data_IF_839295294156
#
_entry.id   IF_839295294156
#
_cell.length_a   1.000
_cell.length_b   1.000
_cell.length_c   1.000
_cell.angle_alpha   90.00
_cell.angle_beta   90.00
_cell.angle_gamma   90.00
#
_symmetry.space_group_name_H-M   'P 1'
#
loop_
_entity.id
_entity.type
_entity.pdbx_description
1 polymer ?
#
# COMPACT_ATOMS: atom_id res chain seq x y z
N UNK A 1 13.11 1.80 -25.27
CA UNK A 1 11.93 1.66 -26.09
C UNK A 1 10.72 2.17 -24.86
N UNK A 2 9.82 3.09 -25.12
CA UNK A 2 8.94 3.39 -24.43
C UNK A 2 7.60 2.60 -23.70
N UNK A 3 7.00 2.77 -22.13
CA UNK A 3 6.13 1.84 -22.13
C UNK A 3 5.22 1.93 -22.61
N UNK A 4 4.37 2.97 -23.76
CA UNK A 4 3.53 3.12 -24.38
C UNK A 4 3.65 1.87 -25.71
N UNK A 5 4.73 2.10 -26.13
CA UNK A 5 5.30 1.38 -27.34
C UNK A 5 4.79 -0.64 -27.08
N UNK A 6 5.50 -1.04 -25.77
CA UNK A 6 4.83 -1.89 -25.70
C UNK A 6 3.48 -2.24 -25.19
N UNK A 7 3.25 -1.23 -24.46
CA UNK A 7 1.39 -1.61 -24.60
C UNK A 7 0.47 -1.57 -25.94
N UNK A 8 1.11 -0.77 -27.04
CA UNK A 8 0.59 -1.04 -28.40
C UNK A 8 0.96 -1.97 -28.91
N UNK A 9 2.01 -2.81 -28.72
CA UNK A 9 2.42 -3.80 -29.39
C UNK A 9 1.69 -5.07 -28.99
N UNK A 10 1.51 -5.04 -27.24
CA UNK A 10 0.55 -5.69 -26.64
C UNK A 10 -1.03 -6.36 -26.82
N UNK A 11 -1.21 -4.80 -27.30
CA UNK A 11 -2.36 -4.51 -28.08
C UNK A 11 -2.62 -5.15 -29.76
N UNK A 12 -1.72 -5.39 -30.64
CA UNK A 12 -2.27 -6.23 -31.79
C UNK A 12 -2.53 -7.42 -31.86
N UNK A 13 -2.12 -8.57 -30.16
CA UNK A 13 -2.52 -9.53 -30.17
C UNK A 13 -3.32 -9.97 -29.10
N UNK A 14 -3.88 -8.76 -28.50
CA UNK A 14 -4.41 -8.94 -27.02
C UNK A 14 -5.59 -7.57 -26.84
N UNK A 15 -6.64 -7.96 -26.45
CA UNK A 15 -7.73 -6.60 -25.81
C UNK A 15 -7.22 -6.55 -24.42
N UNK A 16 -7.91 -5.22 -23.82
CA UNK A 16 -7.75 -4.35 -23.08
C UNK A 16 -8.27 -4.89 -21.74
N UNK A 17 -8.79 -5.89 -21.95
CA UNK A 17 -9.00 -6.77 -20.46
C UNK A 17 -8.05 -7.50 -20.67
N UNK A 18 -7.58 -8.09 -21.19
CA UNK A 18 -6.58 -8.52 -20.66
C UNK A 18 -5.05 -7.91 -20.40
N UNK A 19 -4.97 -7.28 -20.80
CA UNK A 19 -3.57 -6.45 -20.26
C UNK A 19 -4.42 -5.90 -18.60
N UNK A 20 -5.17 -5.69 -18.56
CA UNK A 20 -5.56 -5.15 -17.33
C UNK A 20 -6.01 -6.06 -16.00
N UNK A 21 -6.64 -7.58 -16.58
CA UNK A 21 -6.36 -8.65 -15.82
C UNK A 21 -5.10 -8.85 -15.34
N UNK A 22 -4.11 -8.87 -16.35
CA UNK A 22 -2.69 -9.50 -15.96
C UNK A 22 -1.92 -8.46 -15.16
N UNK A 23 -2.48 -7.14 -15.08
CA UNK A 23 -1.79 -5.98 -14.27
C UNK A 23 -2.39 -5.70 -13.18
N UNK A 24 -3.53 -6.79 -12.83
CA UNK A 24 -4.37 -6.33 -11.68
C UNK A 24 -5.18 -4.75 -11.51
N UNK A 25 -5.60 -4.36 -13.03
CA UNK A 25 -5.76 -2.70 -13.00
C UNK A 25 -7.12 -2.71 -13.34
N UNK A 26 -7.90 -2.03 -13.18
CA UNK A 26 -9.33 -1.54 -13.13
C UNK A 26 -9.38 -0.67 -15.11
N UNK A 27 -9.92 -1.38 -15.94
CA UNK A 27 -10.01 -1.48 -17.44
C UNK A 27 -10.07 -0.38 -17.64
N UNK A 28 -11.17 0.67 -16.56
CA UNK A 28 -10.93 2.45 -17.22
C UNK A 28 -9.44 3.11 -16.96
N UNK A 29 -8.77 2.20 -16.14
CA UNK A 29 -7.34 2.35 -15.99
C UNK A 29 -6.47 2.90 -17.65
N UNK A 30 -6.69 1.43 -18.14
CA UNK A 30 -6.24 1.09 -19.09
C UNK A 30 -6.12 1.56 -20.48
N UNK A 31 -8.25 1.62 -20.08
CA UNK A 31 -8.83 2.58 -21.61
C UNK A 31 -8.15 4.31 -22.17
N UNK A 32 -7.78 4.41 -20.23
CA UNK A 32 -6.82 6.01 -20.02
C UNK A 32 -5.60 6.18 -20.85
N UNK A 33 -5.01 4.69 -20.76
CA UNK A 33 -3.88 5.25 -21.15
C UNK A 33 -4.48 4.58 -23.05
N UNK A 34 -4.76 4.14 -23.39
CA UNK A 34 -5.14 3.69 -24.66
C UNK A 34 -6.04 5.54 -25.13
N UNK A 35 -6.43 6.67 -24.69
CA UNK A 35 -7.47 6.96 -25.36
C UNK A 35 -5.94 8.78 -25.01
N UNK A 36 -5.40 8.52 -23.88
CA UNK A 36 -4.10 9.66 -23.67
C UNK A 36 -3.34 9.66 -24.31
N UNK A 37 -2.72 8.07 -25.01
CA UNK A 37 -1.89 7.52 -26.00
C UNK A 37 -0.09 7.81 -24.56
N UNK A 38 -0.50 7.56 -23.50
CA UNK A 38 0.52 7.25 -22.18
C UNK A 38 0.31 6.61 -21.60
N UNK A 39 1.35 5.35 -20.88
CA UNK A 39 1.97 4.65 -20.37
C UNK A 39 2.84 5.26 -18.90
N UNK A 40 1.92 4.97 -17.66
CA UNK A 40 3.58 5.13 -16.82
C UNK A 40 4.44 4.37 -16.97
N UNK A 41 5.91 5.01 -17.00
CA UNK A 41 7.21 3.67 -17.17
C UNK A 41 7.06 3.12 -16.02
N UNK A 42 6.63 3.67 -15.13
CA UNK A 42 6.29 2.39 -13.69
C UNK A 42 6.35 0.64 -14.26
N UNK A 43 5.48 1.05 -15.09
CA UNK A 43 4.81 -0.46 -16.34
C UNK A 43 5.75 -1.22 -17.32
N UNK A 44 6.72 -0.60 -17.54
CA UNK A 44 7.28 -0.72 -18.54
C UNK A 44 8.14 -2.38 -18.40
N UNK A 45 8.40 -2.89 -16.85
CA UNK A 45 8.78 -4.52 -16.75
C UNK A 45 7.76 -5.17 -16.78
N UNK A 46 6.66 -4.65 -16.29
CA UNK A 46 5.19 -5.51 -16.76
C UNK A 46 5.06 -5.36 -17.70
N UNK A 47 4.67 -4.74 -18.98
CA UNK A 47 4.34 -4.72 -20.18
C UNK A 47 5.61 -5.61 -21.10
N UNK A 48 6.68 -5.64 -20.33
CA UNK A 48 7.67 -6.35 -21.08
C UNK A 48 7.69 -7.46 -21.01
N UNK A 49 7.68 -8.04 -19.71
CA UNK A 49 7.10 -9.32 -19.35
C UNK A 49 6.32 -10.27 -19.76
N UNK A 50 5.14 -9.26 -20.25
CA UNK A 50 3.94 -9.94 -20.90
C UNK A 50 4.31 -10.40 -22.42
N UNK A 51 5.58 -9.78 -23.02
CA UNK A 51 6.26 -9.89 -24.30
C UNK A 51 7.17 -10.87 -23.96
N UNK A 52 7.18 -11.77 -23.50
CA UNK A 52 8.17 -12.52 -23.06
C UNK A 52 10.07 -12.15 -22.76
N UNK A 53 9.76 -10.68 -22.29
CA UNK A 53 11.04 -9.67 -22.02
C UNK A 53 11.78 -9.77 -23.36
N UNK A 54 11.43 -9.36 -24.59
CA UNK A 54 11.89 -8.94 -25.56
C UNK A 54 12.79 -7.89 -25.68
N UNK A 55 12.39 -6.80 -25.22
CA UNK A 55 13.09 -5.94 -25.01
C UNK A 55 14.32 -5.56 -23.59
N UNK A 56 15.15 -5.40 -24.16
CA UNK A 56 16.06 -4.69 -23.15
C UNK A 56 15.59 -3.87 -22.21
N UNK A 57 15.58 -3.21 -20.86
CA UNK A 57 15.34 -2.39 -20.20
C UNK A 57 16.85 -1.10 -20.12
N UNK A 58 16.52 -0.09 -21.45
CA UNK A 58 17.69 0.77 -20.98
C UNK A 58 17.65 1.49 -20.32
N UNK A 59 16.50 1.95 -19.75
CA UNK A 59 16.88 2.63 -18.21
C UNK A 59 17.53 2.05 -17.34
N UNK A 60 18.74 2.56 -17.07
CA UNK A 60 19.72 3.17 -16.10
C UNK A 60 18.64 3.53 -14.40
N UNK A 61 17.48 3.50 -15.06
CA UNK A 61 16.94 3.65 -13.31
C UNK A 61 16.58 2.39 -12.05
N UNK A 62 17.76 1.74 -12.09
CA UNK A 62 17.89 1.03 -10.94
C UNK A 62 18.69 1.16 -10.22
N UNK A 63 19.46 2.19 -10.18
CA UNK A 63 20.73 2.96 -9.59
C UNK A 63 20.54 3.76 -8.99
N UNK A 64 18.94 4.11 -8.23
CA UNK A 64 18.56 5.42 -7.37
C UNK A 64 17.41 5.37 -6.81
N UNK A 65 16.59 3.84 -7.01
CA UNK A 65 15.58 3.63 -6.48
C UNK A 65 15.51 1.83 -5.66
N UNK A 66 16.90 1.54 -5.93
CA UNK A 66 16.80 0.80 -5.19
C UNK A 66 17.70 0.37 -3.76
N UNK A 67 16.71 0.54 -2.55
CA UNK A 67 17.32 0.13 -1.28
C UNK A 67 16.36 -0.78 -0.89
N UNK A 68 17.04 -1.64 0.15
CA UNK A 68 17.01 -2.45 0.74
C UNK A 68 16.73 -2.35 2.32
N UNK A 69 16.26 -3.22 2.43
CA UNK A 69 15.67 -3.15 4.29
C UNK A 69 16.62 -3.81 5.04
N UNK A 70 17.18 -2.84 5.88
CA UNK A 70 18.20 -3.24 6.94
C UNK A 70 18.00 -4.53 7.34
N UNK A 71 18.87 -5.16 8.07
CA UNK A 71 19.01 -6.08 8.89
C UNK A 71 17.97 -6.15 10.20
N UNK A 72 18.46 -5.25 10.70
CA UNK A 72 17.73 -4.70 11.92
C UNK A 72 15.88 -4.52 12.00
N UNK A 73 15.50 -3.83 10.31
CA UNK A 73 14.59 -4.25 10.33
C UNK A 73 13.54 -5.62 9.99
N UNK A 74 14.62 -6.15 8.99
CA UNK A 74 14.60 -7.43 8.42
C UNK A 74 13.92 -8.74 9.85
N UNK A 75 15.10 -8.60 11.04
CA UNK A 75 14.65 -8.97 12.09
C UNK A 75 13.51 -8.80 12.62
N UNK A 76 13.01 -7.36 12.97
CA UNK A 76 12.03 -7.09 13.44
C UNK A 76 11.00 -7.49 13.03
N UNK A 77 10.75 -7.23 11.89
CA UNK A 77 9.55 -7.97 10.74
C UNK A 77 9.39 -9.65 11.10
N UNK A 78 10.36 -10.30 11.06
CA UNK A 78 10.46 -11.82 11.22
C UNK A 78 9.91 -11.89 12.43
N UNK A 79 10.50 -11.30 14.00
CA UNK A 79 10.43 -11.64 15.30
C UNK A 79 8.39 -11.42 15.41
N UNK A 80 8.27 -10.07 14.88
CA UNK A 80 6.87 -9.88 15.15
C UNK A 80 5.56 -11.06 13.93
N UNK A 81 6.47 -11.30 12.88
CA UNK A 81 5.93 -12.05 12.28
C UNK A 81 5.38 -13.54 12.89
N UNK A 82 6.29 -14.12 13.62
CA UNK A 82 6.20 -15.28 14.81
C UNK A 82 5.54 -15.19 15.89
N UNK A 83 5.34 -13.87 16.27
CA UNK A 83 4.43 -13.45 17.85
C UNK A 83 2.89 -13.36 17.03
N UNK A 84 2.76 -12.98 15.52
CA UNK A 84 1.35 -13.04 15.31
C UNK A 84 0.85 -14.06 15.18
N UNK A 85 1.81 -15.22 14.51
CA UNK A 85 1.65 -16.77 13.82
C UNK A 85 1.08 -17.00 15.38
N UNK A 86 1.69 -16.91 16.45
CA UNK A 86 1.54 -17.49 18.19
C UNK A 86 0.36 -17.84 18.34
N UNK A 87 -0.02 -15.59 18.25
CA UNK A 87 -1.34 -15.30 18.37
C UNK A 87 -2.74 -16.25 17.72
N UNK A 88 -2.43 -16.20 16.17
CA UNK A 88 -2.95 -17.02 15.86
C UNK A 88 -3.02 -18.51 15.73
N UNK A 89 -2.00 -19.32 16.66
CA UNK A 89 -2.44 -20.74 16.97
C UNK A 89 -1.59 -21.48 15.58
N UNK A 90 -0.73 -20.20 15.23
CA UNK A 90 -0.66 -20.93 13.74
C UNK A 90 1.19 -21.74 13.97
N UNK A 91 1.27 -22.79 13.56
CA UNK A 91 2.45 -23.74 14.39
C UNK A 91 3.36 -23.45 12.92
N UNK A 92 4.84 -22.32 12.81
CA UNK A 92 5.12 -22.32 11.87
C UNK A 92 6.26 -22.91 11.70
N UNK A 93 6.63 -23.91 12.11
CA UNK A 93 7.47 -25.22 12.16
C UNK A 93 7.13 -26.36 10.87
N UNK A 94 5.59 -26.17 11.02
CA UNK A 94 4.87 -26.87 9.58
C UNK A 94 4.86 -26.07 8.27
N UNK A 95 5.43 -24.77 8.16
CA UNK A 95 5.27 -24.44 6.59
C UNK A 95 7.18 -24.07 6.15
N UNK A 96 6.78 -24.07 5.31
CA UNK A 96 7.89 -23.57 4.14
C UNK A 96 7.92 -22.14 4.13
N UNK A 97 9.21 -21.44 4.40
CA UNK A 97 9.16 -20.13 4.00
C UNK A 97 9.33 -19.80 2.69
N UNK A 98 8.92 -18.85 2.41
CA UNK A 98 9.17 -17.95 1.09
C UNK A 98 9.40 -16.49 0.71
N UNK A 99 10.75 -15.93 0.61
CA UNK A 99 10.90 -14.77 0.14
C UNK A 99 10.67 -14.40 -1.48
N UNK A 100 10.04 -13.54 -1.37
CA UNK A 100 9.84 -12.91 -2.69
C UNK A 100 10.45 -11.40 -2.79
N UNK A 101 11.34 -11.59 -4.32
CA UNK A 101 12.24 -10.87 -4.15
C UNK A 101 13.41 -9.96 -2.87
N UNK A 102 13.79 -11.23 -3.10
CA UNK A 102 14.99 -11.54 -1.86
C UNK A 102 16.33 -10.77 -1.76
N UNK A 103 16.45 -9.53 -2.49
CA UNK A 103 17.45 -8.95 -3.05
C UNK A 103 18.45 -9.00 -2.35
N UNK A 104 19.23 -8.12 -1.04
CA UNK A 104 20.43 -8.24 -0.34
C UNK A 104 20.20 -9.58 0.45
N UNK A 105 19.21 -10.36 0.64
CA UNK A 105 19.03 -11.63 1.40
C UNK A 105 18.99 -11.73 3.13
N UNK A 106 18.75 -10.34 3.24
CA UNK A 106 18.52 -9.47 5.09
C UNK A 106 16.99 -10.78 5.43
N UNK A 107 16.27 -11.05 4.66
CA UNK A 107 15.24 -11.31 5.54
C UNK A 107 15.34 -13.39 4.97
N UNK A 108 16.18 -13.71 3.94
CA UNK A 108 16.33 -15.13 3.75
C UNK A 108 17.10 -15.53 4.93
N UNK A 109 18.27 -14.90 4.96
CA UNK A 109 19.20 -15.33 5.65
C UNK A 109 18.64 -15.98 7.28
N UNK A 110 17.70 -15.16 7.56
CA UNK A 110 16.96 -15.02 8.97
C UNK A 110 16.16 -16.35 9.01
N UNK A 111 15.67 -16.78 7.77
CA UNK A 111 14.84 -17.53 7.57
C UNK A 111 15.36 -19.39 8.08
N UNK A 112 14.46 -20.16 8.36
CA UNK A 112 14.65 -22.00 8.56
C UNK A 112 15.39 -22.57 7.45
N UNK A 113 17.07 -22.28 7.52
CA UNK A 113 17.40 -23.13 5.99
C UNK A 113 17.12 -24.41 5.64
N UNK A 114 16.74 -24.99 6.29
CA UNK A 114 16.21 -26.38 5.79
C UNK A 114 14.59 -26.20 4.90
N UNK A 115 13.92 -25.01 5.60
CA UNK A 115 12.41 -25.18 4.87
C UNK A 115 12.67 -23.33 4.71
N UNK A 116 13.39 -23.04 3.85
CA UNK A 116 13.00 -21.65 2.79
C UNK A 116 13.46 -21.97 1.79
N UNK A 117 12.72 -20.52 1.05
CA UNK A 117 12.72 -20.92 -0.42
C UNK A 117 13.30 -19.03 -0.98
N UNK A 118 13.79 -18.57 -1.65
CA UNK A 118 14.58 -17.66 -2.19
C UNK A 118 13.78 -17.15 -3.36
N UNK A 119 13.53 -16.25 -4.30
CA UNK A 119 13.06 -15.81 -5.54
C UNK A 119 13.43 -14.16 -5.56
N UNK A 120 14.41 -14.00 -6.63
CA UNK A 120 14.90 -13.01 -7.26
C UNK A 120 14.62 -12.71 -8.62
N UNK A 121 14.35 -11.47 -9.18
CA UNK A 121 14.72 -11.40 -10.78
C UNK A 121 16.08 -11.10 -10.84
N UNK A 122 16.53 -10.68 -10.11
CA UNK A 122 18.02 -10.29 -9.80
C UNK A 122 18.75 -10.57 -8.92
N UNK A 123 19.15 -11.79 -8.48
CA UNK A 123 19.81 -12.32 -6.88
C UNK A 123 20.97 -11.78 -6.81
N UNK A 124 21.11 -11.10 -5.93
CA UNK A 124 22.29 -10.45 -5.02
C UNK A 124 22.30 -10.67 -3.48
N UNK A 125 23.83 -10.34 -2.66
CA UNK A 125 24.13 -10.15 -2.01
C UNK A 125 25.07 -11.95 -1.49
N UNK A 126 25.16 -12.22 -0.21
CA UNK A 126 26.15 -13.33 0.02
C UNK A 126 25.19 -14.72 -0.40
N UNK A 127 24.00 -14.45 0.00
CA UNK A 127 23.09 -15.92 -0.46
C UNK A 127 22.86 -16.22 -2.03
N UNK A 128 22.97 -15.24 -2.80
CA UNK A 128 22.76 -15.31 -4.15
C UNK A 128 22.31 -16.46 -5.08
N UNK A 129 23.19 -17.57 -4.35
CA UNK A 129 23.75 -18.46 -5.17
C UNK A 129 22.42 -19.73 -4.65
N UNK A 130 22.03 -19.32 -3.52
CA UNK A 130 20.48 -20.21 -3.12
C UNK A 130 19.85 -19.89 -3.70
N UNK A 131 19.29 -18.87 -4.25
CA UNK A 131 18.00 -18.27 -4.56
C UNK A 131 18.13 -18.66 -5.86
N UNK A 132 16.43 -18.72 -6.25
CA UNK A 132 16.04 -18.70 -7.44
C UNK A 132 16.01 -17.80 -8.65
N UNK A 133 16.65 -17.81 -9.40
CA UNK A 133 16.67 -16.63 -10.33
C UNK A 133 15.37 -16.73 -11.71
N UNK A 134 14.10 -15.79 -11.39
CA UNK A 134 12.66 -15.84 -11.73
C UNK A 134 12.08 -14.68 -11.43
N UNK A 135 10.94 -14.75 -12.03
CA UNK A 135 9.91 -13.21 -11.58
C UNK A 135 8.74 -14.35 -11.02
N UNK A 136 8.77 -13.82 -9.72
CA UNK A 136 8.03 -14.39 -8.53
C UNK A 136 6.45 -14.37 -8.77
N UNK A 137 6.07 -13.58 -9.76
CA UNK A 137 4.41 -13.59 -9.70
C UNK A 137 4.29 -14.57 -11.16
N UNK A 138 5.59 -15.20 -11.49
CA UNK A 138 5.02 -16.65 -12.62
C UNK A 138 5.79 -17.48 -11.48
N UNK A 139 6.58 -17.64 -10.72
CA UNK A 139 6.74 -18.69 -10.00
C UNK A 139 5.57 -19.61 -9.55
N UNK A 140 5.33 -20.86 -9.30
CA UNK A 140 4.56 -21.28 -8.09
C UNK A 140 5.39 -22.74 -7.36
N UNK A 141 5.09 -22.96 -6.04
CA UNK A 141 5.84 -23.94 -5.40
C UNK A 141 5.11 -25.18 -5.24
N UNK A 142 5.75 -26.36 -4.92
CA UNK A 142 5.43 -27.41 -4.97
C UNK A 142 4.16 -27.55 -4.17
N UNK A 143 2.82 -28.28 -4.62
CA UNK A 143 1.58 -28.28 -4.48
C UNK A 143 1.60 -29.72 -2.79
N UNK A 144 0.27 -29.33 -2.16
CA UNK A 144 0.53 -30.07 -0.94
C UNK A 144 1.15 -29.77 0.05
N UNK A 145 2.20 -29.07 0.03
CA UNK A 145 3.27 -28.26 1.48
C UNK A 145 1.89 -26.95 1.73
N UNK A 146 2.59 -26.69 3.26
CA UNK A 146 1.94 -25.16 3.56
C UNK A 146 3.37 -23.95 3.50
N UNK A 147 2.72 -22.81 2.99
CA UNK A 147 3.84 -21.45 2.99
C UNK A 147 3.69 -20.43 3.63
N UNK A 148 4.44 -20.00 4.48
CA UNK A 148 4.37 -18.35 4.91
C UNK A 148 4.96 -17.59 3.95
N UNK A 149 4.68 -16.54 3.28
CA UNK A 149 5.42 -15.88 2.50
C UNK A 149 5.73 -14.27 3.32
N UNK A 150 7.19 -14.20 3.09
CA UNK A 150 7.92 -12.90 4.34
C UNK A 150 9.20 -12.31 3.39
N UNK A 151 8.27 -10.68 3.27
CA UNK A 151 9.85 -10.19 2.85
C UNK A 151 9.24 -8.52 2.46
N UNK A 152 9.69 -8.03 1.73
CA UNK A 152 9.71 -6.56 1.02
C UNK A 152 9.73 -6.73 -0.33
N UNK A 153 8.61 -7.24 -0.89
CA UNK A 153 8.44 -6.77 -2.33
C UNK A 153 8.48 -5.77 -2.72
N UNK A 154 8.74 -5.42 -4.19
CA UNK A 154 8.58 -4.00 -4.56
C UNK A 154 7.67 -3.26 -4.93
N UNK A 155 7.29 -2.11 -4.56
CA UNK A 155 6.16 -1.57 -4.49
C UNK A 155 5.11 -1.29 -5.73
N UNK A 156 5.75 -0.91 -6.79
CA UNK A 156 5.21 -0.96 -7.78
C UNK A 156 4.39 0.50 -7.87
N UNK A 157 4.02 1.60 -9.01
CA UNK A 157 2.92 2.36 -9.21
C UNK A 157 1.44 1.95 -8.18
N UNK A 158 1.72 3.10 -6.84
CA UNK A 158 0.72 3.44 -5.93
C UNK A 158 0.63 1.65 -5.17
N UNK A 159 1.66 0.81 -4.74
CA UNK A 159 1.53 -0.22 -4.35
C UNK A 159 0.72 -1.52 -5.00
N UNK A 160 0.65 -1.08 -6.43
CA UNK A 160 0.00 -1.95 -7.37
C UNK A 160 0.95 -3.51 -7.59
N UNK A 161 2.41 -3.47 -7.47
CA UNK A 161 3.30 -4.47 -7.64
C UNK A 161 2.98 -5.22 -6.48
N UNK A 162 3.42 -4.64 -5.38
CA UNK A 162 2.95 -5.72 -3.91
C UNK A 162 1.72 -6.17 -3.39
N UNK A 163 0.66 -5.59 -4.60
CA UNK A 163 -1.07 -5.96 -4.37
C UNK A 163 -0.93 -7.26 -5.24
N UNK A 164 -0.15 -7.44 -6.42
CA UNK A 164 -0.14 -8.36 -6.70
C UNK A 164 0.85 -9.41 -6.35
N UNK A 165 1.86 -9.39 -5.41
CA UNK A 165 2.65 -10.27 -5.08
C UNK A 165 1.86 -11.09 -3.81
N UNK A 166 1.49 -10.26 -3.32
CA UNK A 166 0.15 -10.44 -2.07
C UNK A 166 -0.37 -11.61 -2.64
N UNK A 167 -1.68 -11.35 -4.12
CA UNK A 167 -2.70 -11.92 -4.60
C UNK A 167 -2.11 -13.18 -5.07
N UNK A 168 -1.26 -12.91 -5.40
CA UNK A 168 -0.33 -14.28 -6.40
C UNK A 168 0.28 -15.21 -5.05
N UNK A 169 0.59 -15.15 -4.40
CA UNK A 169 0.46 -15.52 -2.97
C UNK A 169 -0.61 -16.76 -2.12
N UNK A 170 -1.65 -15.67 -2.57
CA UNK A 170 -2.92 -16.48 -2.49
C UNK A 170 -3.32 -18.19 -2.51
N UNK A 171 -2.77 -18.33 -3.76
CA UNK A 171 -3.04 -19.54 -4.43
C UNK A 171 -1.96 -20.62 -4.15
N UNK A 172 -1.12 -20.08 -3.36
CA UNK A 172 -0.78 -21.41 -2.69
C UNK A 172 -0.18 -21.06 -0.93
N UNK A 173 -0.40 -20.04 -0.38
CA UNK A 173 0.21 -19.57 1.04
C UNK A 173 -1.01 -19.11 2.18
N UNK A 174 -0.78 -19.78 3.47
CA UNK A 174 -1.35 -19.26 4.64
C UNK A 174 -1.67 -18.40 4.88
N UNK A 175 -0.09 -17.53 4.83
CA UNK A 175 -0.17 -16.12 5.91
C UNK A 175 1.29 -15.44 4.56
N UNK A 176 0.40 -14.51 4.69
CA UNK A 176 1.58 -13.23 3.53
C UNK A 176 2.68 -12.19 4.62
N UNK A 177 3.19 -12.08 5.33
CA UNK A 177 3.79 -10.71 6.06
C UNK A 177 4.61 -10.12 5.29
N UNK A 178 4.26 -8.86 5.23
CA UNK A 178 4.89 -7.89 3.81
C UNK A 178 5.59 -6.51 4.58
N UNK A 179 6.78 -6.38 4.22
CA UNK A 179 6.44 -4.86 4.56
C UNK A 179 5.84 -4.11 3.02
N UNK A 180 5.27 -2.92 3.21
CA UNK A 180 4.61 -2.31 1.91
C UNK A 180 4.36 -0.43 2.42
N UNK A 181 3.71 -0.33 1.14
CA UNK A 181 3.74 1.51 1.65
C UNK A 181 2.07 1.52 2.12
N UNK A 182 2.68 2.85 2.51
CA UNK A 182 1.36 3.45 3.40
C UNK A 182 -0.38 3.56 3.03
N UNK A 183 0.09 3.29 1.60
CA UNK A 183 -1.48 2.93 0.84
C UNK A 183 -2.32 1.73 1.23
N UNK A 184 -1.39 0.58 1.62
CA UNK A 184 -2.17 -0.49 2.56
C UNK A 184 -2.97 -0.45 3.80
N UNK A 185 -2.44 0.77 4.08
CA UNK A 185 -2.84 1.37 5.54
C UNK A 185 -4.50 2.65 5.06
N UNK A 186 -4.73 2.30 4.17
CA UNK A 186 -5.60 3.19 3.83
C UNK A 186 -7.20 3.21 3.65
N UNK A 187 -8.71 3.75 3.91
CA UNK A 187 -9.89 3.11 3.47
C UNK A 187 -10.16 3.97 2.13
N UNK A 188 -9.43 4.95 1.25
CA UNK A 188 -9.46 5.42 -0.09
C UNK A 188 -10.43 4.55 -0.78
N UNK A 189 -11.11 4.86 -1.74
CA UNK A 189 -11.32 4.32 -3.36
C UNK A 189 -10.63 3.55 -4.10
N UNK A 190 -10.60 2.38 -4.50
CA UNK A 190 -9.59 1.89 -5.59
C UNK A 190 -7.81 1.62 -4.53
N UNK A 191 -7.81 1.72 -3.62
CA UNK A 191 -6.82 0.90 -2.60
C UNK A 191 -6.26 -0.02 -3.01
N UNK A 192 -4.79 -0.32 -2.73
CA UNK A 192 -4.38 -1.92 -2.57
C UNK A 192 -4.78 -2.78 -1.47
N UNK A 193 -5.20 -2.04 -0.32
CA UNK A 193 -5.55 -3.55 0.77
C UNK A 193 -7.15 -3.93 0.62
N UNK A 194 -7.84 -2.94 -0.11
CA UNK A 194 -9.03 -3.32 -0.28
C UNK A 194 -9.20 -4.41 -1.61
N UNK A 195 -8.25 -4.57 -2.16
CA UNK A 195 -8.20 -5.68 -3.44
C UNK A 195 -7.63 -6.63 -3.39
N UNK A 196 -6.69 -7.04 -2.20
CA UNK A 196 -6.33 -7.98 -1.55
C UNK A 196 -7.46 -9.30 -1.49
N UNK A 197 -7.73 -10.18 -2.16
CA UNK A 197 -8.08 -11.52 -2.36
C UNK A 197 -8.20 -12.50 -1.01
N UNK A 198 -8.89 -12.71 -0.78
CA UNK A 198 -9.37 -13.72 0.25
C UNK A 198 -8.80 -13.53 1.77
N UNK A 199 -7.66 -12.83 1.67
CA UNK A 199 -7.05 -13.22 3.00
C UNK A 199 -7.48 -12.04 3.84
N UNK A 200 -7.34 -12.15 5.52
CA UNK A 200 -8.04 -11.23 6.43
C UNK A 200 -6.57 -10.49 6.95
N UNK A 201 -7.14 -9.05 6.88
CA UNK A 201 -5.49 -8.43 8.06
C UNK A 201 -5.49 -8.61 9.26
N UNK A 202 -4.12 -9.41 10.11
CA UNK A 202 -4.59 -10.27 11.58
C UNK A 202 -3.49 -9.24 12.34
N UNK A 203 -2.45 -8.39 11.39
CA UNK A 203 -1.79 -7.51 11.82
C UNK A 203 -1.09 -6.07 10.83
N UNK A 204 -1.58 -5.21 11.88
CA UNK A 204 -0.64 -3.83 10.79
C UNK A 204 -0.12 -2.73 11.80
N UNK A 205 0.93 -2.23 11.33
CA UNK A 205 2.23 -1.14 12.16
C UNK A 205 2.83 -0.25 11.11
N UNK A 206 3.32 0.66 11.51
CA UNK A 206 4.20 1.73 11.27
C UNK A 206 5.43 1.28 11.28
N UNK A 207 6.51 1.67 10.27
CA UNK A 207 7.70 1.40 11.07
C UNK A 207 8.38 2.21 10.75
N UNK A 208 9.90 2.70 11.59
CA UNK A 208 10.52 3.65 11.54
C UNK A 208 10.72 4.20 10.45
N UNK A 209 11.10 5.47 10.18
CA UNK A 209 11.51 6.01 8.91
C UNK A 209 12.77 5.37 8.09
N UNK A 210 13.65 4.86 9.25
CA UNK A 210 15.05 4.93 8.86
C UNK A 210 15.16 3.21 8.83
N UNK A 211 14.14 2.70 8.20
CA UNK A 211 13.88 0.89 8.12
C UNK A 211 14.63 0.91 6.96
N UNK A 212 15.23 1.07 5.55
CA UNK A 212 16.10 1.27 4.53
C UNK A 212 17.08 1.46 4.25
N UNK A 213 18.37 1.21 3.40
CA UNK A 213 19.47 1.43 3.61
C UNK A 213 19.85 1.51 1.65
N UNK A 214 20.66 2.61 1.42
CA UNK A 214 20.89 2.17 -0.32
C UNK A 214 22.66 1.18 0.02
N UNK A 215 23.03 0.79 -1.04
CA UNK A 215 24.30 -0.45 -1.18
C UNK A 215 25.46 0.00 -0.37
N UNK A 216 25.15 1.20 -0.04
CA UNK A 216 26.58 2.18 0.46
C UNK A 216 26.57 1.90 1.93
N UNK A 217 25.13 1.19 2.74
CA UNK A 217 24.69 1.59 4.03
C UNK A 217 24.24 2.95 3.99
N UNK A 218 24.14 3.65 3.70
CA UNK A 218 22.89 5.21 4.05
C UNK A 218 21.83 5.01 4.32
N UNK A 219 21.76 5.23 5.13
CA UNK A 219 20.14 5.05 5.56
C UNK A 219 19.05 5.96 4.47
N UNK A 220 18.24 5.49 4.29
CA UNK A 220 16.78 5.67 3.60
C UNK A 220 15.18 6.44 4.33
N UNK A 221 15.11 7.58 4.17
CA UNK A 221 13.82 8.02 5.15
C UNK A 221 12.95 7.74 4.09
N UNK A 222 12.09 6.55 4.37
CA UNK A 222 10.71 5.97 4.26
C UNK A 222 9.52 6.02 4.83
N UNK A 223 8.37 6.67 4.56
CA UNK A 223 7.26 5.88 5.38
C UNK A 223 6.68 4.54 4.76
N UNK A 224 6.84 3.81 5.23
CA UNK A 224 6.09 2.30 5.47
C UNK A 224 5.48 1.47 6.48
N UNK A 225 4.62 0.33 5.83
CA UNK A 225 4.21 -0.15 7.31
C UNK A 225 4.27 -1.60 7.08
N UNK A 226 4.04 -2.53 7.97
CA UNK A 226 4.41 -3.72 8.37
C UNK A 226 2.57 -4.52 8.65
N UNK A 227 2.13 -5.49 7.42
CA UNK A 227 1.24 -6.29 7.54
C UNK A 227 1.49 -7.96 7.38
N UNK A 228 0.58 -8.40 8.44
CA UNK A 228 0.48 -9.82 8.69
C UNK A 228 -1.02 -9.88 8.03
N UNK A 229 -1.08 -11.24 6.67
CA UNK A 229 -2.58 -11.32 6.22
C UNK A 229 -2.30 -12.86 6.24
N UNK A 230 -3.47 -13.87 6.77
CA UNK A 230 -3.87 -15.13 6.97
C UNK A 230 -5.55 -15.39 6.02
N UNK A 231 -5.28 -16.56 5.69
CA UNK A 231 -6.59 -17.15 4.96
C UNK A 231 -7.06 -18.29 5.93
N UNK A 232 -6.15 -18.64 7.30
CA UNK A 232 -6.47 -19.57 7.69
C UNK A 232 -6.88 -18.98 9.09
N UNK A 233 -7.33 -19.86 10.63
CA UNK A 233 -7.58 -19.58 11.67
C UNK A 233 -8.03 -17.82 11.84
N UNK A 234 -8.80 -17.12 11.04
CA UNK A 234 -9.34 -16.06 10.97
C UNK A 234 -9.92 -15.74 12.10
N UNK A 235 -10.91 -16.79 12.76
CA UNK A 235 -11.58 -16.44 13.45
C UNK A 235 -10.76 -16.13 15.01
N UNK A 236 -9.72 -16.25 14.77
CA UNK A 236 -8.05 -16.01 16.14
C UNK A 236 -7.85 -14.14 15.51
N UNK A 237 -8.17 -13.37 14.63
CA UNK A 237 -8.37 -12.04 14.54
C UNK A 237 -8.93 -11.07 15.30
N UNK A 238 -8.45 -10.61 16.76
CA UNK A 238 -8.81 -9.54 16.87
C UNK A 238 -8.96 -8.55 16.73
N UNK A 239 -10.87 -8.29 17.00
CA UNK A 239 -11.82 -7.27 16.11
C UNK A 239 -11.53 -6.13 17.26
N UNK A 240 -11.63 -5.01 16.49
CA UNK A 240 -11.53 -3.92 17.24
C UNK A 240 -12.89 -3.30 16.99
N UNK A 241 -13.95 -3.26 18.01
CA UNK A 241 -15.21 -2.68 17.72
C UNK A 241 -14.90 -1.29 17.27
N UNK A 242 -15.94 -0.97 15.84
CA UNK A 242 -15.44 0.39 15.41
C UNK A 242 -16.65 0.94 15.45
N UNK A 243 -16.81 2.05 16.40
CA UNK A 243 -17.83 3.43 16.33
C UNK A 243 -18.07 4.30 15.40
N UNK A 244 -18.85 4.40 15.73
CA UNK A 244 -19.92 5.79 13.98
C UNK A 244 -19.91 6.75 14.48
N UNK A 245 -20.12 8.03 13.43
CA UNK A 245 -20.26 8.96 14.83
C UNK A 245 -21.33 9.66 13.61
N UNK A 246 -22.06 9.27 12.46
CA UNK A 246 -22.93 9.28 11.78
C UNK A 246 -23.88 10.17 11.88
N UNK A 247 -23.97 10.26 13.27
CA UNK A 247 -25.16 11.15 13.80
C UNK A 247 -24.62 12.25 14.34
N UNK A 248 -23.39 12.60 14.36
CA UNK A 248 -22.86 13.56 14.96
C UNK A 248 -21.87 14.83 13.88
N UNK A 249 -21.91 14.30 12.95
CA UNK A 249 -21.30 14.29 11.31
C UNK A 249 -21.25 14.18 10.11
N UNK A 250 -21.11 14.58 9.05
CA UNK A 250 -20.79 14.45 7.56
C UNK A 250 -19.47 14.86 6.81
N UNK A 251 -18.81 14.16 6.07
CA UNK A 251 -17.65 15.02 5.71
C UNK A 251 -17.85 14.54 4.29
N UNK A 252 -17.46 15.61 3.84
CA UNK A 252 -17.59 15.91 2.09
C UNK A 252 -16.32 15.85 1.52
N UNK A 253 -16.39 14.92 0.92
CA UNK A 253 -14.31 15.58 -0.46
C UNK A 253 -14.58 16.38 -0.89
N UNK A 254 -13.86 17.59 -1.24
CA UNK A 254 -14.18 18.94 -2.21
C UNK A 254 -13.19 18.82 -2.94
N UNK A 255 -13.17 19.72 -4.04
CA UNK A 255 -12.50 19.76 -5.50
C UNK A 255 -13.07 20.53 -5.90
N UNK A 256 -12.54 21.74 -6.59
CA UNK A 256 -13.03 22.76 -7.60
C UNK A 256 -12.67 21.90 -9.16
N UNK A 257 -11.33 21.52 -9.15
CA UNK A 257 -11.08 20.50 -9.90
C UNK A 257 -10.84 21.05 -11.64
N UNK A 258 -11.28 22.27 -11.67
CA UNK A 258 -10.96 22.98 -12.86
C UNK A 258 -11.78 21.78 -14.20
N UNK A 259 -11.81 20.70 -14.20
CA UNK A 259 -12.31 19.27 -14.68
C UNK A 259 -13.39 18.49 -13.88
N UNK A 260 -14.51 18.17 -15.14
CA UNK A 260 -15.53 17.30 -14.32
C UNK A 260 -14.64 16.21 -13.85
N UNK A 261 -13.41 15.71 -14.17
CA UNK A 261 -12.95 14.26 -13.57
C UNK A 261 -12.37 14.41 -12.05
N UNK A 262 -11.86 15.80 -11.64
CA UNK A 262 -11.35 16.13 -10.51
C UNK A 262 -12.33 17.47 -9.77
N UNK A 263 -13.57 17.65 -10.32
CA UNK A 263 -14.41 18.48 -9.15
C UNK A 263 -15.46 17.37 -8.42
N UNK A 264 -15.38 17.39 -6.96
CA UNK A 264 -16.33 17.21 -5.83
C UNK A 264 -16.77 18.12 -5.11
N UNK A 265 -18.51 17.59 -4.93
CA UNK A 265 -18.80 17.96 -3.87
C UNK A 265 -19.38 19.47 -4.03
N UNK A 266 -19.11 20.38 -5.55
CA UNK A 266 -18.90 22.04 -5.45
C UNK A 266 -20.29 22.19 -4.59
N UNK A 267 -21.43 22.05 -4.42
CA UNK A 267 -22.47 22.35 -3.88
C UNK A 267 -22.01 22.70 -2.25
N UNK A 268 -20.91 21.87 -1.65
CA UNK A 268 -20.49 22.34 -0.41
C UNK A 268 -19.71 22.83 -0.30
N UNK A 269 -18.48 23.35 -1.19
CA UNK A 269 -17.24 24.62 -0.96
C UNK A 269 -17.75 25.44 0.24
N UNK A 270 -18.78 25.85 0.43
CA UNK A 270 -18.72 27.44 1.37
C UNK A 270 -20.20 26.97 2.24
N UNK A 271 -20.17 25.57 2.53
CA UNK A 271 -21.49 25.43 3.79
C UNK A 271 -21.02 24.28 4.47
N UNK A 272 -19.76 24.27 5.10
CA UNK A 272 -19.06 23.36 5.55
C UNK A 272 -19.04 24.30 7.08
N UNK A 273 -19.01 23.18 8.24
CA UNK A 273 -18.30 24.24 9.16
C UNK A 273 -16.36 24.30 9.45
N UNK A 274 -16.06 23.37 8.62
CA UNK A 274 -14.61 22.93 8.94
C UNK A 274 -14.38 22.66 8.02
N UNK A 275 -12.83 23.14 7.29
CA UNK A 275 -12.15 22.87 5.81
C UNK A 275 -11.41 22.03 6.46
N UNK A 276 -10.74 20.81 5.60
CA UNK A 276 -9.20 20.13 6.03
C UNK A 276 -8.30 19.96 4.97
N UNK A 277 -7.47 20.06 4.82
CA UNK A 277 -6.66 19.57 3.29
C UNK A 277 -6.93 17.99 3.00
N UNK A 278 -6.72 17.63 1.88
CA UNK A 278 -6.77 16.11 1.59
C UNK A 278 -5.58 15.54 1.60
N UNK A 279 -4.42 16.99 1.27
CA UNK A 279 -2.68 16.40 0.95
C UNK A 279 -2.50 17.20 1.20
N UNK A 280 -0.71 17.60 1.74
CA UNK A 280 0.14 18.81 1.78
C UNK A 280 1.33 18.09 2.27
N UNK A 281 2.36 19.49 2.20
CA UNK A 281 3.61 18.90 2.75
C UNK A 281 3.75 19.82 4.55
N UNK A 282 3.40 20.64 4.65
CA UNK A 282 2.99 21.56 5.74
C UNK A 282 1.47 22.07 5.97
N UNK A 283 1.09 22.69 7.09
CA UNK A 283 -0.47 22.83 7.52
C UNK A 283 -1.28 22.07 7.47
N UNK A 284 -0.88 20.97 7.43
CA UNK A 284 -2.37 19.79 7.61
C UNK A 284 -2.91 20.59 8.95
N UNK A 285 -4.13 21.24 9.34
CA UNK A 285 -4.64 21.82 10.37
C UNK A 285 -6.25 22.00 9.64
N UNK A 286 -6.96 22.65 10.63
CA UNK A 286 -8.21 23.06 10.29
C UNK A 286 -8.43 24.64 9.85
N UNK A 287 -9.43 24.67 8.54
CA UNK A 287 -9.96 26.16 8.07
C UNK A 287 -11.16 26.50 8.06
N UNK A 288 -10.88 27.83 8.28
CA UNK A 288 -12.40 28.27 8.15
C UNK A 288 -13.31 28.17 6.46
N UNK A 289 -12.61 28.48 5.66
CA UNK A 289 -13.21 28.66 4.41
C UNK A 289 -12.05 27.19 3.51
N UNK A 290 -13.18 27.18 2.37
CA UNK A 290 -12.42 26.08 0.98
C UNK A 290 -11.13 27.24 0.54
N UNK A 291 -11.63 28.26 0.52
CA UNK A 291 -10.12 28.89 -0.68
C UNK A 291 -8.68 28.76 -0.01
N UNK A 292 -8.85 28.96 1.54
CA UNK A 292 -7.73 28.93 2.73
C UNK A 292 -7.24 27.30 2.39
N UNK A 293 -7.62 26.72 2.09
CA UNK A 293 -7.14 24.90 1.65
C UNK A 293 -6.21 25.12 0.34
N UNK A 294 -5.15 23.95 0.96
CA UNK A 294 -3.61 23.81 -0.27
C UNK A 294 -4.46 23.60 -1.24
N UNK A 295 -4.15 24.16 -2.72
CA UNK A 295 -4.31 23.58 -3.84
C UNK A 295 -6.32 23.89 -4.15
N UNK A 296 -6.87 24.07 -3.22
CA UNK A 296 -8.34 24.13 -3.48
C UNK A 296 -8.66 22.78 -3.18
N UNK A 297 -8.52 22.03 -2.73
CA UNK A 297 -8.55 20.76 -2.05
C UNK A 297 -8.71 19.85 -0.67
N UNK A 298 -9.78 19.23 -0.59
CA UNK A 298 -9.79 18.41 1.19
C UNK A 298 -10.97 17.82 1.16
N UNK A 299 -11.22 18.50 2.09
CA UNK A 299 -12.44 17.36 3.24
C UNK A 299 -13.33 19.32 3.01
N UNK A 300 -14.91 18.93 3.66
CA UNK A 300 -15.62 19.81 4.36
C UNK A 300 -16.13 19.20 5.55
N UNK A 301 -16.27 19.59 6.61
CA UNK A 301 -17.19 18.66 7.50
C UNK A 301 -18.57 19.61 7.82
N UNK A 302 -19.24 19.04 8.07
CA UNK A 302 -21.00 19.57 8.37
C UNK A 302 -21.04 18.79 9.98
N UNK A 303 -21.37 19.62 11.03
CA UNK A 303 -21.78 19.11 12.33
C UNK A 303 -23.03 18.75 12.11
N UNK A 304 -23.77 18.19 12.60
CA UNK A 304 -25.31 17.72 12.49
C UNK A 304 -25.63 17.85 14.80
N UNK A 305 -25.00 17.08 15.45
CA UNK A 305 -24.55 16.97 16.90
C UNK A 305 -23.94 18.43 17.51
N UNK A 306 -23.79 18.99 18.59
CA UNK A 306 -22.82 19.45 19.30
C UNK A 306 -21.69 20.48 18.97
N UNK A 307 -22.42 21.22 17.84
CA UNK A 307 -21.45 21.94 17.09
C UNK A 307 -20.37 22.68 17.59
N UNK A 308 -20.69 23.56 18.72
CA UNK A 308 -19.95 24.58 19.45
C UNK A 308 -18.60 23.61 20.31
N UNK A 309 -19.08 22.20 20.61
CA UNK A 309 -18.23 21.18 21.10
C UNK A 309 -16.94 20.75 20.03
N UNK A 310 -18.07 19.86 18.79
CA UNK A 310 -16.66 19.73 17.79
C UNK A 310 -15.80 20.85 16.94
N UNK A 311 -16.36 22.30 16.87
CA UNK A 311 -15.26 22.90 16.55
C UNK A 311 -14.14 23.25 17.32
N UNK A 312 -14.78 22.74 18.89
CA UNK A 312 -13.80 23.44 20.04
C UNK A 312 -12.48 22.16 20.11
N UNK A 313 -12.86 21.15 19.31
CA UNK A 313 -12.00 19.45 19.20
C UNK A 313 -11.51 19.96 18.27
N UNK A 314 -11.87 20.14 16.60
CA UNK A 314 -10.91 20.28 15.64
C UNK A 314 -10.04 21.43 15.76
N UNK A 315 -10.25 22.50 16.18
CA UNK A 315 -9.52 23.52 16.20
C UNK A 315 -8.49 23.67 17.07
N UNK A 316 -8.49 23.24 18.54
CA UNK A 316 -7.61 23.22 19.91
C UNK A 316 -7.07 22.22 20.32
N UNK A 317 -7.64 20.83 19.50
CA UNK A 317 -7.34 19.27 20.31
C UNK A 317 -6.35 18.44 19.23
N UNK A 318 -7.14 18.39 18.25
CA UNK A 318 -6.70 17.66 17.58
C UNK A 318 -5.74 17.92 17.00
N UNK A 319 -4.11 17.13 16.51
CA UNK A 319 -3.40 17.56 15.88
C UNK A 319 -3.43 17.01 14.46
N UNK A 320 -3.74 17.32 13.31
CA UNK A 320 -3.80 16.99 12.42
C UNK A 320 -2.73 16.63 11.19
N UNK A 321 -1.42 16.75 11.93
CA UNK A 321 -0.40 16.51 11.37
C UNK A 321 0.04 15.29 11.92
N UNK A 322 -0.64 14.82 13.02
CA UNK A 322 0.02 13.52 13.52
C UNK A 322 -1.28 12.18 13.51
N UNK A 323 -2.29 13.00 12.75
CA UNK A 323 -3.73 12.07 12.10
C UNK A 323 -3.76 11.67 10.65
N UNK A 324 -3.00 12.84 10.22
CA UNK A 324 -2.63 12.27 9.00
C UNK A 324 -1.78 10.87 8.72
N UNK A 325 -1.81 10.39 7.41
CA UNK A 325 -0.98 9.21 7.37
C UNK A 325 0.04 9.87 6.32
N UNK A 326 1.17 9.66 6.50
CA UNK A 326 2.15 10.14 5.71
C UNK A 326 2.71 8.69 4.13
N UNK A 327 2.73 9.45 3.30
CA UNK A 327 3.29 8.86 2.14
C UNK A 327 4.38 8.45 1.66
N UNK A 328 4.78 7.14 1.26
CA UNK A 328 6.48 7.56 0.51
C UNK A 328 7.27 8.47 0.72
N UNK A 329 6.42 9.44 -0.57
CA UNK A 329 7.46 10.96 -0.34
C UNK A 329 7.31 11.90 0.29
N UNK A 330 6.72 11.45 1.93
CA UNK A 330 6.60 12.19 2.30
C UNK A 330 5.28 13.45 2.97
N UNK A 331 4.34 13.18 1.92
CA UNK A 331 3.40 14.00 1.90
C UNK A 331 2.58 13.62 2.86
N UNK A 332 1.63 14.55 3.77
CA UNK A 332 0.51 14.14 4.79
C UNK A 332 -0.74 14.02 4.20
N UNK A 333 -1.39 13.09 4.83
CA UNK A 333 -2.76 12.51 3.89
C UNK A 333 -3.78 12.43 4.84
N UNK A 334 -5.09 13.08 4.97
CA UNK A 334 -6.03 12.63 5.59
C UNK A 334 -7.24 12.00 4.55
N UNK A 335 -8.02 11.40 5.33
CA UNK A 335 -8.98 10.67 4.88
C UNK A 335 -10.48 10.79 5.34
N UNK A 336 -11.54 10.65 5.08
CA UNK A 336 -12.72 10.55 5.56
C UNK A 336 -12.90 9.53 7.13
N UNK A 337 -12.38 8.56 7.30
CA UNK A 337 -12.34 7.77 8.26
C UNK A 337 -11.50 8.29 9.27
N UNK A 338 -9.91 8.63 8.94
CA UNK A 338 -9.44 9.35 9.84
C UNK A 338 -9.76 11.07 10.47
N UNK A 339 -10.77 10.88 9.76
CA UNK A 339 -11.53 12.73 10.26
C UNK A 339 -12.84 12.39 11.42
N UNK A 340 -13.47 10.64 10.61
CA UNK A 340 -14.88 10.73 11.87
C UNK A 340 -13.87 9.93 13.24
N UNK A 341 -13.24 9.00 12.71
CA UNK A 341 -12.33 8.53 14.33
C UNK A 341 -11.86 9.48 15.12
N UNK A 342 -11.40 10.49 14.35
CA UNK A 342 -10.75 11.64 15.57
C UNK A 342 -12.06 12.60 16.62
N UNK A 343 -13.59 12.21 16.06
CA UNK A 343 -14.76 12.54 16.82
C UNK A 343 -14.77 11.92 17.83
N UNK A 344 -14.58 10.36 16.86
CA UNK A 344 -15.33 8.94 18.03
C UNK A 344 -14.43 9.16 19.08
N UNK A 345 -12.72 9.39 19.00
CA UNK A 345 -11.87 9.31 20.23
C UNK A 345 -12.03 10.62 20.91
N UNK A 346 -12.69 11.55 20.48
CA UNK A 346 -13.16 12.88 21.11
C UNK A 346 -14.26 12.57 22.18
N UNK A 347 -15.19 11.21 22.33
CA UNK A 347 -16.26 10.96 22.67
C UNK A 347 -17.64 10.87 22.40
N UNK A 348 -17.58 11.33 20.98
CA UNK A 348 -18.77 12.02 20.20
C UNK A 348 -18.58 10.26 19.15
N UNK A 349 -19.79 9.24 19.71
CA UNK A 349 -20.21 8.49 19.14
C UNK A 349 -21.84 8.01 18.90
N UNK A 350 -22.16 7.54 17.87
CA UNK A 350 -24.04 6.97 17.56
C UNK A 350 -23.64 5.65 19.01
N UNK A 351 -24.72 5.70 19.85
CA UNK A 351 -24.88 4.97 20.67
C UNK A 351 -25.31 3.13 20.25
#
# INVERSE_FOLDING_TARGET
MKAIMLFDELLENNDLNYIATKLNLHIGTVRRWKKNNSVPNNYYNDLNALLSNKYENKEEYRDKDQFYTTKATAEYCYKKTLEILKKLEINEKEYIYIEPSAGCCNFYSLLPKKRRIGIDIDPKGELKDELIESNYLLYNPEKGKKYIVLGNPPFGLRGNLALRFINHSYDFADVVAFILPPLFNSTGKGVPMKRVKGYKLAHTEKLPRNSYEYPDGTLVDVATIFQVWTKVNTEKIETKEIKTCVSYAKVYSLSDGGTPASTRNKKMLNKCDVYLPSTCFKGMQAYDNFESLPNRRGYGVVFKKEKHKLMKLFYKKINWEKVAFISTNGALNLRTDLIMNQITEGGYYDE
#
